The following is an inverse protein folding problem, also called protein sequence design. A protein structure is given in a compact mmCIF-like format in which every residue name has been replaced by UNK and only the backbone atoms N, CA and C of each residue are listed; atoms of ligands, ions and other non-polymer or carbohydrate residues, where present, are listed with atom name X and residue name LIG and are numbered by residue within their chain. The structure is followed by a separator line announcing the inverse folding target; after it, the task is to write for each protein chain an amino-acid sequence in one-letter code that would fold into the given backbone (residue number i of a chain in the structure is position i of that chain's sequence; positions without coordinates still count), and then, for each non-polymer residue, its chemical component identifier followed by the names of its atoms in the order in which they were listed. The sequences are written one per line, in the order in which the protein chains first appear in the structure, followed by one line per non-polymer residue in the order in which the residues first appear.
data_IF_573619502542
#
_entry.id   IF_573619502542
#
_cell.length_a   1.000
_cell.length_b   1.000
_cell.length_c   1.000
_cell.angle_alpha   90.00
_cell.angle_beta   90.00
_cell.angle_gamma   90.00
#
_symmetry.space_group_name_H-M   'P 1'
#
loop_
_entity.id
_entity.type
_entity.pdbx_description
1 polymer ?
#
# COMPACT_ATOMS: atom_id res chain seq x y z
N UNK A 1 -47.76 16.17 25.06
CA UNK A 1 -47.63 16.16 23.72
C UNK A 1 -46.29 15.73 23.66
N UNK A 2 -45.64 14.39 23.26
CA UNK A 2 -45.74 13.45 22.29
C UNK A 2 -44.56 13.87 21.43
N UNK A 3 -44.17 13.06 20.79
CA UNK A 3 -43.49 11.69 21.15
C UNK A 3 -42.25 12.01 20.53
N UNK A 4 -40.73 11.61 20.90
CA UNK A 4 -40.21 10.06 20.11
C UNK A 4 -40.33 9.34 19.25
N UNK A 5 -38.76 9.54 18.56
CA UNK A 5 -38.57 7.86 17.61
C UNK A 5 -38.43 8.30 16.20
N UNK A 6 -37.72 7.90 15.52
CA UNK A 6 -37.48 6.63 14.59
C UNK A 6 -36.75 6.92 13.37
N UNK A 7 -35.35 5.99 14.06
CA UNK A 7 -35.22 4.98 13.08
C UNK A 7 -34.85 4.93 11.41
N UNK A 8 -33.67 4.51 11.13
CA UNK A 8 -32.71 3.93 9.85
C UNK A 8 -34.16 2.66 8.76
N UNK A 9 -33.83 2.67 8.04
CA UNK A 9 -32.85 1.87 6.98
C UNK A 9 -33.28 2.11 5.30
N UNK A 10 -32.36 1.54 4.80
CA UNK A 10 -32.43 1.30 3.04
C UNK A 10 -31.80 1.99 2.23
N UNK A 11 -30.84 1.61 0.90
CA UNK A 11 -31.45 0.23 0.48
C UNK A 11 -30.36 -0.08 -0.93
N UNK A 12 -28.95 -0.74 -0.56
CA UNK A 12 -28.42 -1.01 -1.57
C UNK A 12 -29.58 -1.02 -2.94
N UNK A 13 -29.54 -0.63 -3.69
CA UNK A 13 -30.33 -1.06 -5.22
C UNK A 13 -28.83 -0.76 -6.38
N UNK A 14 -28.25 -2.33 -6.77
CA UNK A 14 -27.78 -2.01 -7.55
C UNK A 14 -28.83 -1.78 -8.87
N UNK A 15 -28.48 -0.46 -9.38
CA UNK A 15 -28.88 -0.46 -10.53
C UNK A 15 -28.07 -1.28 -12.02
N UNK A 16 -29.09 -2.17 -12.50
CA UNK A 16 -29.22 -2.94 -13.40
C UNK A 16 -28.78 -2.02 -14.92
N UNK A 17 -27.67 -2.48 -15.92
CA UNK A 17 -27.30 -2.01 -17.04
C UNK A 17 -28.39 -1.97 -17.92
N UNK A 18 -28.80 -1.08 -18.35
CA UNK A 18 -30.19 -0.89 -19.67
C UNK A 18 -28.73 -0.54 -20.68
N UNK A 19 -28.86 -1.37 -21.51
CA UNK A 19 -28.33 -0.33 -23.06
C UNK A 19 -28.75 0.56 -23.32
N UNK A 20 -28.25 1.54 -22.90
CA UNK A 20 -28.93 3.03 -23.74
C UNK A 20 -27.68 3.45 -24.93
N UNK A 21 -28.06 3.23 -26.21
CA UNK A 21 -27.30 3.91 -27.26
C UNK A 21 -27.19 5.37 -26.71
N UNK A 22 -26.18 5.70 -27.41
CA UNK A 22 -25.84 7.38 -27.58
C UNK A 22 -24.94 7.97 -26.34
N UNK A 23 -23.73 8.12 -26.86
CA UNK A 23 -23.01 9.44 -26.72
C UNK A 23 -21.54 9.35 -27.39
N UNK A 24 -21.26 9.23 -28.52
CA UNK A 24 -19.62 8.44 -29.18
C UNK A 24 -18.47 9.72 -28.89
N UNK A 25 -18.86 10.66 -28.13
CA UNK A 25 -18.35 11.75 -28.22
C UNK A 25 -17.24 12.55 -27.11
N UNK A 26 -17.17 11.14 -26.19
CA UNK A 26 -16.40 11.48 -24.50
C UNK A 26 -15.60 10.36 -24.67
N UNK A 27 -15.34 9.46 -25.53
CA UNK A 27 -14.00 8.73 -25.48
C UNK A 27 -12.87 9.31 -26.40
N UNK A 28 -13.09 9.88 -27.19
CA UNK A 28 -12.15 9.99 -28.69
C UNK A 28 -11.09 11.35 -28.15
N UNK A 29 -10.88 12.49 -27.09
CA UNK A 29 -9.97 13.01 -26.82
C UNK A 29 -8.81 12.40 -25.97
N UNK A 30 -8.99 11.19 -24.92
CA UNK A 30 -8.39 10.46 -24.27
C UNK A 30 -7.67 9.55 -25.05
N UNK A 31 -8.06 9.31 -26.32
CA UNK A 31 -7.64 8.00 -27.50
C UNK A 31 -6.51 9.09 -28.35
N UNK A 32 -6.58 10.42 -28.37
CA UNK A 32 -5.50 10.72 -29.29
C UNK A 32 -4.52 11.38 -28.24
N UNK A 33 -4.96 11.77 -27.43
CA UNK A 33 -3.54 12.24 -25.84
C UNK A 33 -3.12 10.93 -25.74
N UNK A 34 -3.57 9.86 -25.27
CA UNK A 34 -3.01 8.53 -25.46
C UNK A 34 -1.83 8.14 -26.69
N UNK A 35 -2.32 8.07 -27.85
CA UNK A 35 -1.68 7.88 -28.70
C UNK A 35 -0.69 8.85 -29.05
N UNK A 36 -0.40 10.15 -28.65
CA UNK A 36 -0.01 11.29 -28.69
C UNK A 36 1.25 10.89 -27.85
N UNK A 37 0.96 10.76 -26.59
CA UNK A 37 2.15 10.43 -25.30
C UNK A 37 2.89 9.26 -26.00
N UNK A 38 2.02 8.07 -26.58
CA UNK A 38 3.44 7.05 -26.91
C UNK A 38 3.85 7.10 -28.00
N UNK A 39 3.71 8.22 -28.92
CA UNK A 39 4.51 8.70 -29.74
C UNK A 39 5.69 9.09 -29.35
N UNK A 40 5.14 10.01 -28.09
CA UNK A 40 6.29 10.67 -27.53
C UNK A 40 7.57 10.16 -27.08
N UNK A 41 6.65 8.86 -26.42
CA UNK A 41 7.96 7.70 -25.55
C UNK A 41 8.88 7.26 -26.79
N UNK A 42 8.06 7.00 -27.91
CA UNK A 42 8.99 6.06 -28.99
C UNK A 42 10.07 7.20 -29.11
N UNK A 43 10.02 8.87 -29.85
CA UNK A 43 10.50 9.52 -29.82
C UNK A 43 11.87 10.11 -28.64
N UNK A 44 11.15 9.83 -27.90
CA UNK A 44 12.05 9.93 -26.37
C UNK A 44 13.10 8.61 -25.91
N UNK A 45 14.30 8.73 -26.53
CA UNK A 45 14.47 7.56 -24.92
C UNK A 45 14.54 7.40 -22.86
N UNK A 46 14.31 8.37 -22.77
CA UNK A 46 14.25 8.92 -21.40
C UNK A 46 12.90 8.16 -21.22
N UNK A 47 11.77 9.05 -21.57
CA UNK A 47 10.52 8.96 -21.42
C UNK A 47 10.11 7.79 -21.92
N UNK A 48 10.84 6.74 -22.90
CA UNK A 48 10.72 5.45 -23.03
C UNK A 48 10.67 4.64 -21.92
N UNK A 49 11.94 4.65 -21.11
CA UNK A 49 12.97 3.95 -20.05
C UNK A 49 11.66 4.16 -18.91
N UNK A 50 11.50 5.44 -18.74
CA UNK A 50 10.45 5.82 -17.86
C UNK A 50 9.27 4.71 -17.64
N UNK A 51 8.49 4.89 -19.19
CA UNK A 51 7.35 4.27 -19.29
C UNK A 51 6.94 2.87 -19.49
N UNK A 52 8.80 2.48 -19.60
CA UNK A 52 8.78 1.53 -19.48
C UNK A 52 9.14 0.82 -18.08
N UNK A 53 9.65 1.33 -17.39
CA UNK A 53 9.71 1.32 -15.48
C UNK A 53 8.22 1.33 -14.85
N UNK A 54 7.38 2.05 -15.42
CA UNK A 54 6.53 2.70 -14.86
C UNK A 54 5.39 1.39 -15.02
N UNK A 55 5.21 0.96 -16.11
CA UNK A 55 4.61 0.04 -16.87
C UNK A 55 4.85 -1.29 -15.86
N UNK A 56 5.89 -1.73 -16.21
CA UNK A 56 6.57 -2.91 -15.39
C UNK A 56 6.25 -3.23 -14.00
N UNK A 57 6.51 -2.01 -13.45
CA UNK A 57 6.28 -1.79 -11.96
C UNK A 57 4.95 -2.04 -11.52
N UNK A 58 3.86 -1.07 -12.64
CA UNK A 58 2.34 -1.05 -11.94
C UNK A 58 1.79 -2.58 -12.92
N UNK A 59 2.22 -3.53 -13.70
CA UNK A 59 1.81 -4.62 -13.77
C UNK A 59 2.29 -5.78 -12.79
N UNK A 60 3.46 -5.82 -12.16
CA UNK A 60 4.40 -6.66 -11.11
C UNK A 60 3.25 -6.19 -9.34
N UNK A 61 3.03 -4.30 -9.51
CA UNK A 61 2.27 -4.77 -8.12
C UNK A 61 0.62 -4.83 -8.37
N UNK A 62 -0.05 -5.07 -9.63
CA UNK A 62 -1.41 -5.66 -9.83
C UNK A 62 -1.39 -7.23 -9.67
N UNK A 63 -0.63 -7.62 -9.98
CA UNK A 63 -0.36 -9.57 -10.48
C UNK A 63 -0.11 -9.95 -9.09
N UNK A 64 0.87 -9.60 -8.33
CA UNK A 64 1.20 -9.39 -7.06
C UNK A 64 -0.05 -8.93 -6.29
N UNK A 65 -0.98 -8.28 -6.17
CA UNK A 65 -2.22 -7.86 -5.29
C UNK A 65 -3.14 -9.33 -5.67
N UNK A 66 -3.33 -9.53 -7.07
CA UNK A 66 -4.46 -10.01 -7.65
C UNK A 66 -3.94 -11.82 -7.11
N UNK A 67 -2.84 -12.09 -6.62
CA UNK A 67 -2.37 -13.36 -6.53
C UNK A 67 -1.75 -13.67 -4.98
N UNK A 68 -1.67 -12.43 -4.67
CA UNK A 68 -1.02 -12.03 -3.09
C UNK A 68 -2.15 -12.22 -1.89
N UNK A 69 -3.71 -11.95 -2.82
CA UNK A 69 -4.66 -11.44 -1.71
C UNK A 69 -5.32 -13.11 -0.77
N UNK A 70 -4.84 -13.63 0.61
CA UNK A 70 -5.21 -14.49 0.96
C UNK A 70 -5.91 -14.11 1.87
N UNK A 71 -7.40 -14.88 2.09
CA UNK A 71 -8.48 -14.41 3.13
C UNK A 71 -8.18 -12.77 3.73
N UNK A 72 -8.74 -11.81 2.85
CA UNK A 72 -8.43 -10.65 3.76
C UNK A 72 -7.32 -10.06 4.06
N UNK A 73 -6.41 -10.33 4.09
CA UNK A 73 -4.83 -10.39 3.92
C UNK A 73 -3.42 -10.38 2.92
N UNK A 74 -2.99 -9.44 2.82
CA UNK A 74 -1.96 -9.51 2.36
C UNK A 74 -0.11 -10.43 3.09
N UNK A 75 0.06 -11.29 1.97
CA UNK A 75 1.42 -11.71 2.42
C UNK A 75 2.70 -10.78 2.60
N UNK A 76 3.29 -10.81 3.79
CA UNK A 76 4.78 -10.18 3.89
C UNK A 76 5.70 -9.89 2.11
N UNK A 77 5.68 -11.03 1.73
CA UNK A 77 6.05 -10.83 0.69
C UNK A 77 5.88 -10.32 -0.64
N UNK A 78 4.37 -10.35 -0.56
CA UNK A 78 3.38 -9.31 -1.65
C UNK A 78 3.82 -7.78 -1.05
N UNK A 79 3.50 -7.39 0.07
CA UNK A 79 3.67 -6.09 0.99
C UNK A 79 5.15 -5.49 0.64
N UNK A 80 6.10 -6.62 0.46
CA UNK A 80 7.18 -6.12 -0.10
C UNK A 80 7.60 -5.85 -1.08
N UNK A 81 7.32 -7.10 -2.06
CA UNK A 81 6.94 -6.66 -3.21
C UNK A 81 6.25 -5.58 -4.15
N UNK A 82 5.50 -4.99 -3.88
CA UNK A 82 4.43 -3.77 -4.00
C UNK A 82 5.60 -2.65 -3.04
N UNK A 83 6.10 -2.17 -2.49
CA UNK A 83 6.31 -1.58 -1.67
C UNK A 83 8.06 -1.34 -2.41
N UNK A 84 8.56 -2.65 -3.21
CA UNK A 84 9.38 -2.18 -4.19
C UNK A 84 9.55 -1.51 -5.46
N UNK A 85 8.52 -1.97 -5.90
CA UNK A 85 7.78 -1.49 -7.14
C UNK A 85 7.34 -0.36 -7.24
N UNK A 86 6.87 0.26 -5.95
CA UNK A 86 6.61 1.90 -5.30
C UNK A 86 8.15 2.51 -5.66
N UNK A 87 9.00 1.72 -4.82
CA UNK A 87 10.44 2.50 -4.77
C UNK A 87 10.88 3.03 -6.34
N UNK A 88 10.70 1.95 -6.78
CA UNK A 88 11.86 2.06 -8.11
C UNK A 88 11.42 2.95 -9.12
N UNK A 89 9.54 2.81 -9.04
CA UNK A 89 8.73 4.24 -9.70
C UNK A 89 9.48 4.86 -9.43
N UNK A 90 9.37 5.47 -8.12
CA UNK A 90 9.79 6.78 -7.64
C UNK A 90 11.08 7.51 -7.74
N UNK A 91 11.93 6.29 -8.08
CA UNK A 91 13.30 6.90 -8.05
C UNK A 91 13.73 7.33 -9.75
N UNK A 92 12.89 6.55 -10.82
CA UNK A 92 12.72 7.12 -11.99
C UNK A 92 11.90 8.60 -12.34
N UNK A 93 10.63 8.48 -10.80
CA UNK A 93 10.07 9.57 -11.57
C UNK A 93 10.73 10.68 -10.70
N UNK A 94 11.88 10.95 -9.85
CA UNK A 94 12.68 11.85 -9.23
C UNK A 94 13.88 12.34 -9.98
N UNK A 95 14.31 11.52 -11.30
CA UNK A 95 14.84 11.45 -12.36
C UNK A 95 14.24 12.19 -13.18
N UNK A 96 13.59 11.83 -13.70
CA UNK A 96 12.76 13.16 -15.33
C UNK A 96 12.47 14.16 -14.43
N UNK A 97 11.76 14.12 -13.47
CA UNK A 97 11.26 15.55 -12.73
C UNK A 97 12.94 16.47 -12.37
N UNK A 98 14.16 16.04 -11.95
CA UNK A 98 15.37 16.75 -11.86
C UNK A 98 16.00 17.15 -13.16
N UNK A 99 15.65 16.29 -14.38
CA UNK A 99 15.99 16.67 -15.82
C UNK A 99 14.80 17.60 -16.36
N UNK A 100 13.85 17.56 -16.16
CA UNK A 100 12.95 18.95 -16.65
C UNK A 100 12.54 19.95 -16.14
N UNK A 101 13.66 20.24 -14.86
CA UNK A 101 13.11 20.94 -13.37
C UNK A 101 12.80 22.45 -13.91
N UNK A 102 13.59 22.85 -14.91
CA UNK A 102 13.24 24.33 -15.56
C UNK A 102 12.09 24.40 -16.00
N UNK A 103 11.66 23.50 -17.02
CA UNK A 103 9.81 23.55 -17.06
C UNK A 103 8.97 23.35 -16.43
N UNK A 104 9.11 22.52 -15.35
CA UNK A 104 8.57 22.41 -13.92
C UNK A 104 8.20 23.79 -13.11
N UNK A 105 9.17 24.11 -13.28
CA UNK A 105 9.25 25.53 -12.83
C UNK A 105 8.90 26.47 -13.61
N UNK A 106 8.27 26.48 -14.76
CA UNK A 106 7.61 27.41 -16.25
C UNK A 106 6.08 26.89 -15.98
N UNK A 107 5.77 26.29 -16.00
CA UNK A 107 4.22 25.44 -16.07
C UNK A 107 3.83 25.38 -13.96
N UNK A 108 3.23 26.31 -14.14
CA UNK A 108 2.53 26.48 -12.84
C UNK A 108 1.33 24.30 -12.30
N UNK A 109 0.86 24.48 -13.48
CA UNK A 109 0.19 22.86 -13.74
C UNK A 109 1.01 21.73 -13.43
N UNK A 110 2.04 21.92 -13.73
CA UNK A 110 2.83 20.93 -13.98
C UNK A 110 3.82 20.53 -12.63
N UNK A 111 4.05 22.59 -11.74
CA UNK A 111 4.46 22.29 -10.40
C UNK A 111 3.76 21.80 -9.56
N UNK A 112 1.85 21.74 -9.66
CA UNK A 112 1.38 21.58 -8.18
C UNK A 112 1.08 20.12 -8.71
N UNK A 113 1.32 19.52 -9.99
CA UNK A 113 1.61 18.17 -10.10
C UNK A 113 2.49 17.31 -9.33
N UNK A 114 3.64 18.05 -9.46
CA UNK A 114 4.86 17.27 -8.63
C UNK A 114 4.52 17.38 -7.31
N UNK A 115 4.06 18.78 -6.52
CA UNK A 115 3.95 19.16 -5.16
C UNK A 115 3.13 17.82 -5.02
N UNK A 116 1.77 18.05 -5.43
CA UNK A 116 0.58 16.58 -4.98
C UNK A 116 1.58 15.02 -4.92
N UNK A 117 2.21 14.50 -6.11
CA UNK A 117 2.85 13.66 -6.61
C UNK A 117 4.08 13.81 -5.03
N UNK A 118 4.82 14.57 -4.48
CA UNK A 118 5.70 14.69 -3.20
C UNK A 118 4.73 14.37 -2.26
N UNK A 119 3.88 14.96 -2.12
CA UNK A 119 2.87 15.13 -0.92
C UNK A 119 2.14 13.29 -0.82
N UNK A 120 1.74 12.94 -1.35
CA UNK A 120 1.12 11.97 -2.01
C UNK A 120 2.39 10.75 -0.97
N UNK A 121 3.52 10.93 -1.69
CA UNK A 121 4.83 10.09 -1.19
C UNK A 121 4.97 10.14 0.42
N UNK A 122 5.15 11.66 0.86
CA UNK A 122 5.34 11.62 2.02
C UNK A 122 4.22 10.72 2.95
N UNK A 123 3.00 10.94 2.83
CA UNK A 123 1.99 10.25 2.90
C UNK A 123 2.07 8.49 3.10
N UNK A 124 2.78 8.56 2.05
CA UNK A 124 3.26 6.75 1.75
C UNK A 124 4.39 6.19 3.03
N UNK A 125 5.04 7.69 2.87
CA UNK A 125 6.17 6.79 3.49
C UNK A 125 6.25 7.21 5.49
N UNK A 126 4.81 8.01 5.85
CA UNK A 126 4.66 7.79 6.75
C UNK A 126 3.45 6.46 7.26
N UNK A 127 3.22 6.48 6.18
CA UNK A 127 2.67 4.59 6.18
C UNK A 127 3.77 3.87 6.50
N UNK A 128 4.72 3.66 5.62
CA UNK A 128 5.67 2.79 6.15
C UNK A 128 6.32 3.08 7.41
N UNK A 129 6.68 3.97 7.33
CA UNK A 129 7.00 4.16 8.97
C UNK A 129 6.60 3.78 10.00
N UNK A 130 4.91 3.79 9.78
CA UNK A 130 3.94 3.17 11.09
C UNK A 130 4.02 1.44 11.16
N UNK A 131 4.02 0.85 9.60
CA UNK A 131 4.17 -0.02 9.23
C UNK A 131 5.23 -1.15 9.92
N UNK A 132 6.38 -0.34 9.58
CA UNK A 132 8.01 -0.89 10.29
C UNK A 132 7.89 -0.59 11.84
N UNK A 133 7.27 -0.22 12.22
CA UNK A 133 7.49 0.10 14.23
C UNK A 133 6.35 -1.30 14.44
N UNK A 134 4.85 -1.35 13.77
CA UNK A 134 4.13 -2.76 14.14
C UNK A 134 5.12 -3.84 13.61
N UNK A 135 5.31 -3.82 12.39
CA UNK A 135 6.15 -5.33 12.63
C UNK A 135 7.45 -5.18 13.26
N UNK A 136 8.37 -4.43 13.79
CA UNK A 136 9.36 -4.45 14.48
C UNK A 136 8.54 -5.31 16.25
N UNK A 137 7.68 -3.90 16.42
CA UNK A 137 6.95 -4.40 17.65
C UNK A 137 6.33 -6.12 17.66
N UNK A 138 6.13 -6.99 16.40
CA UNK A 138 5.20 -7.76 16.45
C UNK A 138 6.15 -8.86 16.15
N UNK A 139 7.69 -8.80 16.00
CA UNK A 139 8.97 -9.80 15.91
C UNK A 139 9.32 -9.87 17.18
N UNK A 140 9.57 -9.04 17.84
CA UNK A 140 10.04 -8.83 19.64
C UNK A 140 9.28 -9.46 20.42
N UNK A 141 7.70 -9.14 19.80
CA UNK A 141 7.02 -9.99 21.15
C UNK A 141 6.81 -11.35 20.87
N UNK A 142 7.06 -11.97 19.16
CA UNK A 142 7.28 -13.41 18.76
C UNK A 142 8.49 -14.03 19.90
N UNK A 143 9.62 -13.41 19.50
CA UNK A 143 10.95 -13.56 19.96
C UNK A 143 10.68 -13.71 22.08
N UNK A 144 10.13 -12.87 22.87
CA UNK A 144 10.15 -13.22 23.83
C UNK A 144 8.79 -14.31 23.73
N UNK A 145 7.63 -14.77 23.48
CA UNK A 145 6.92 -15.46 23.50
C UNK A 145 8.02 -16.67 23.06
N UNK A 146 8.60 -16.96 22.46
CA UNK A 146 9.62 -18.33 21.78
C UNK A 146 10.33 -18.04 23.44
N UNK A 147 11.01 -17.21 23.64
CA UNK A 147 12.35 -17.94 24.90
C UNK A 147 11.02 -18.10 26.03
N UNK A 148 10.09 -17.03 26.91
CA UNK A 148 8.55 -18.08 27.38
C UNK A 148 8.52 -19.66 27.50
N UNK A 149 8.12 -20.14 26.52
CA UNK A 149 7.67 -21.10 25.68
C UNK A 149 8.96 -22.16 25.99
N UNK A 150 10.28 -21.86 25.84
CA UNK A 150 11.52 -22.77 25.97
C UNK A 150 11.43 -22.68 27.61
N UNK A 151 11.25 -21.60 28.37
CA UNK A 151 12.06 -22.04 30.20
C UNK A 151 10.19 -22.99 30.46
N UNK A 152 9.25 -22.33 29.56
CA UNK A 152 8.10 -22.96 30.89
C UNK A 152 8.21 -24.84 30.00
N UNK A 153 9.09 -25.22 29.08
CA UNK A 153 9.47 -26.65 28.92
C UNK A 153 10.09 -26.52 30.21
N UNK A 154 11.44 -25.65 30.15
CA UNK A 154 12.45 -25.92 31.41
C UNK A 154 12.22 -26.58 32.96
N UNK A 155 11.11 -25.24 33.31
CA UNK A 155 10.32 -25.25 34.18
C UNK A 155 9.46 -26.98 34.70
N UNK A 156 9.02 -27.52 33.51
CA UNK A 156 8.08 -28.47 33.65
C UNK A 156 9.03 -29.89 33.70
N UNK A 157 10.35 -29.57 33.95
CA UNK A 157 11.20 -30.91 33.93
C UNK A 157 11.96 -30.86 35.37
N UNK A 158 11.94 -29.49 36.30
CA UNK A 158 11.99 -29.61 37.18
C UNK A 158 10.57 -29.59 38.25
N UNK A 159 10.62 -30.76 39.11
CA UNK A 159 9.58 -31.08 39.67
C UNK A 159 9.64 -31.01 41.09
N UNK A 160 8.53 -30.05 41.22
CA UNK A 160 7.99 -29.92 42.99
C UNK A 160 7.54 -28.70 42.90
N UNK A 161 6.73 -27.62 42.85
CA UNK A 161 5.58 -26.75 43.67
C UNK A 161 4.69 -26.20 42.79
N UNK A 162 3.23 -25.90 43.80
CA UNK A 162 2.57 -25.32 43.17
C UNK A 162 2.63 -23.75 42.48
N UNK A 163 4.00 -23.55 42.63
CA UNK A 163 4.10 -21.95 41.87
C UNK A 163 4.67 -22.05 40.20
N UNK A 164 4.72 -23.43 39.61
CA UNK A 164 5.19 -23.41 38.62
C UNK A 164 4.80 -22.87 37.62
N UNK A 165 5.82 -21.52 36.33
CA UNK A 165 5.59 -21.00 35.85
C UNK A 165 4.92 -19.47 35.95
N UNK A 166 4.98 -19.36 37.29
CA UNK A 166 4.87 -18.18 38.18
C UNK A 166 5.74 -16.93 37.80
N UNK A 167 7.39 -17.22 37.79
CA UNK A 167 8.22 -16.02 37.34
C UNK A 167 7.96 -15.90 35.97
N UNK A 168 8.18 -16.79 35.10
CA UNK A 168 7.95 -16.48 33.47
C UNK A 168 6.27 -15.81 33.12
N UNK A 169 5.50 -16.04 33.59
CA UNK A 169 4.48 -15.47 33.94
C UNK A 169 4.31 -14.24 34.32
N UNK A 170 5.31 -13.90 35.29
CA UNK A 170 5.11 -12.23 35.93
C UNK A 170 6.16 -11.67 34.85
N UNK A 171 6.94 -11.91 34.36
CA UNK A 171 7.72 -11.68 33.36
C UNK A 171 7.17 -11.20 31.93
N UNK A 172 6.13 -12.03 31.63
CA UNK A 172 5.45 -11.53 30.87
C UNK A 172 4.45 -10.79 30.07
N UNK A 173 4.13 -10.29 31.82
CA UNK A 173 2.99 -9.06 32.22
C UNK A 173 3.08 -7.79 30.81
N UNK A 174 4.21 -7.31 31.09
CA UNK A 174 4.10 -6.55 30.02
C UNK A 174 4.15 -6.24 29.19
N UNK A 175 3.86 -7.26 28.02
CA UNK A 175 3.50 -7.60 26.52
C UNK A 175 1.77 -7.71 26.33
N UNK A 176 1.18 -7.43 27.52
CA UNK A 176 -0.38 -6.95 26.62
C UNK A 176 -0.77 -5.71 26.52
#
# INVERSE_FOLDING_TARGET
MGGQHSTRPHSLAVANASAGRGDGHAHLPCLAELMSYEEACYLNLKLETFNSTLQHCTGRAISTLTNGVQVRSLSLNSLREITGCLLEMNQEVVKVILDCKRDVWKNTELFDLVEDYFQNNLQTLDFCTILKKCLTKARDNQLILQVALQRFTEEEHHKGDNARNSRTLMEMRPLR
#
